data_IF_940542068104
#
_entry.id   IF_940542068104
#
_cell.length_a   1.000
_cell.length_b   1.000
_cell.length_c   1.000
_cell.angle_alpha   90.00
_cell.angle_beta   90.00
_cell.angle_gamma   90.00
#
_symmetry.space_group_name_H-M   'P 1'
#
loop_
_entity.id
_entity.type
_entity.pdbx_description
1 polymer ?
#
# COMPACT_ATOMS: atom_id res chain seq x y z
N UNK A 1 0.66 -0.26 -15.86
CA UNK A 1 0.23 -1.51 -15.06
C UNK A 1 -0.14 -1.32 -13.69
N UNK A 2 -1.03 -1.16 -13.00
CA UNK A 2 -1.24 0.02 -11.48
C UNK A 2 -0.90 -1.17 -10.74
N UNK A 3 -0.15 -1.02 -9.77
CA UNK A 3 0.63 -2.23 -8.99
C UNK A 3 -0.27 -2.73 -7.59
N UNK A 4 -1.58 -1.23 -7.72
CA UNK A 4 -2.02 -1.82 -6.29
C UNK A 4 -3.97 -2.02 -7.16
N UNK A 5 -4.98 -2.69 -6.52
CA UNK A 5 -6.22 -2.56 -6.75
C UNK A 5 -7.16 -1.56 -6.01
N UNK A 6 -7.09 -0.70 -6.37
CA UNK A 6 -8.03 0.88 -6.19
C UNK A 6 -9.21 0.50 -5.87
N UNK A 7 -9.80 -0.49 -6.89
CA UNK A 7 -11.08 -0.83 -6.85
C UNK A 7 -11.88 -1.91 -5.86
N UNK A 8 -10.87 -2.64 -5.54
CA UNK A 8 -11.22 -3.61 -4.39
C UNK A 8 -11.08 -3.18 -2.61
N UNK A 9 -10.12 -1.59 -2.80
CA UNK A 9 -9.89 -0.95 -2.21
C UNK A 9 -11.43 0.41 -1.94
N UNK A 10 -11.93 0.45 -2.60
CA UNK A 10 -13.31 0.85 -2.56
C UNK A 10 -14.47 0.42 -2.19
N UNK A 11 -14.10 -1.24 -2.58
CA UNK A 11 -15.17 -2.08 -2.21
C UNK A 11 -15.07 -2.50 -1.11
N UNK A 12 -13.83 -2.26 -0.52
CA UNK A 12 -13.28 -2.91 0.99
C UNK A 12 -14.66 -2.54 1.99
N UNK A 13 -14.96 -3.29 3.08
CA UNK A 13 -15.90 -2.51 3.93
C UNK A 13 -15.25 -2.13 5.34
N UNK A 14 -15.43 -1.13 5.84
CA UNK A 14 -15.13 -1.10 6.72
C UNK A 14 -15.31 -1.87 8.23
N UNK A 15 -14.63 -2.39 9.28
CA UNK A 15 -14.72 -3.01 10.31
C UNK A 15 -14.36 -1.99 11.36
N UNK A 16 -15.21 -2.35 12.96
CA UNK A 16 -14.98 -1.41 13.81
C UNK A 16 -14.35 -2.07 14.77
N UNK A 17 -14.68 -3.48 15.16
CA UNK A 17 -14.10 -4.05 16.38
C UNK A 17 -12.73 -4.75 15.69
N UNK A 18 -11.97 -4.69 16.59
CA UNK A 18 -11.49 -3.75 17.89
C UNK A 18 -11.58 -2.55 17.30
N UNK A 19 -10.77 -1.52 16.93
CA UNK A 19 -10.92 -0.23 16.29
C UNK A 19 -11.42 0.17 14.72
N UNK A 20 -11.94 0.43 14.42
CA UNK A 20 -12.13 1.12 13.03
C UNK A 20 -10.63 0.89 12.10
N UNK A 21 -11.01 -0.77 11.18
CA UNK A 21 -10.13 -0.68 10.09
C UNK A 21 -10.38 -1.06 8.93
N UNK A 22 -9.77 -1.38 7.76
CA UNK A 22 -9.73 -2.38 6.39
C UNK A 22 -8.60 -3.38 6.39
N UNK A 23 -9.52 -4.81 6.68
CA UNK A 23 -8.31 -5.68 5.98
C UNK A 23 -9.06 -6.19 5.05
N UNK A 24 -8.08 -5.43 3.79
CA UNK A 24 -8.09 -6.15 2.25
C UNK A 24 -6.93 -7.22 1.47
N UNK A 25 -7.28 -8.53 1.28
CA UNK A 25 -6.18 -9.30 0.83
C UNK A 25 -6.20 -9.41 -0.76
N UNK A 26 -4.51 -8.88 -1.10
CA UNK A 26 -3.95 -8.93 -2.35
C UNK A 26 -4.17 -7.50 -2.51
N UNK A 27 -4.31 -6.59 -2.38
CA UNK A 27 -4.24 -5.10 -2.23
C UNK A 27 -3.01 -4.90 -3.52
N UNK A 28 -2.00 -5.27 -3.74
CA UNK A 28 -0.69 -5.48 -4.60
C UNK A 28 -1.24 -6.80 -5.65
N UNK A 29 -1.65 -6.28 -6.79
CA UNK A 29 -1.73 -7.24 -7.27
C UNK A 29 -1.04 -8.30 -7.96
N UNK A 30 -1.37 -9.65 -7.56
CA UNK A 30 -0.66 -10.64 -8.01
C UNK A 30 0.48 -10.74 -8.79
N UNK A 31 0.13 -10.31 -9.77
CA UNK A 31 1.40 -10.10 -11.14
C UNK A 31 2.16 -9.33 -11.05
N UNK A 32 2.05 -8.54 -10.45
CA UNK A 32 2.88 -6.91 -9.53
C UNK A 32 3.89 -7.84 -8.30
N UNK A 33 2.88 -7.91 -7.67
CA UNK A 33 3.85 -9.08 -6.50
C UNK A 33 5.64 -8.98 -6.22
N UNK A 34 5.46 -10.28 -7.45
CA UNK A 34 6.92 -10.51 -7.45
C UNK A 34 7.82 -9.79 -7.94
N UNK A 35 7.38 -8.44 -9.40
CA UNK A 35 8.32 -7.76 -9.21
C UNK A 35 8.35 -6.52 -8.36
N UNK A 36 7.37 -6.29 -7.34
CA UNK A 36 7.84 -5.23 -6.57
C UNK A 36 8.58 -6.02 -5.03
N UNK A 37 8.42 -7.14 -4.82
CA UNK A 37 9.38 -7.79 -3.56
C UNK A 37 10.65 -7.82 -4.16
N UNK A 38 10.79 -8.08 -5.39
CA UNK A 38 12.25 -8.03 -6.02
C UNK A 38 12.76 -6.65 -6.21
N UNK A 39 12.17 -6.28 -5.86
CA UNK A 39 12.60 -4.22 -6.04
C UNK A 39 12.71 -3.65 -4.72
N UNK A 40 12.56 -4.43 -3.65
CA UNK A 40 13.05 -4.29 -1.91
C UNK A 40 14.33 -4.48 -1.74
N UNK A 41 15.08 -3.31 -0.51
CA UNK A 41 16.14 -3.60 -0.96
C UNK A 41 16.64 -5.21 0.41
N UNK A 42 17.77 -5.48 0.61
CA UNK A 42 18.03 -6.40 1.57
C UNK A 42 17.93 -5.81 2.62
N UNK A 43 17.04 -5.92 4.06
CA UNK A 43 17.47 -5.58 5.22
C UNK A 43 18.19 -5.96 6.02
N UNK A 44 19.14 -5.43 6.70
CA UNK A 44 20.40 -6.34 6.77
C UNK A 44 20.32 -5.60 8.60
N UNK A 45 19.40 -4.35 8.93
CA UNK A 45 19.98 -4.00 10.65
C UNK A 45 18.34 -4.27 10.81
N UNK A 46 17.88 -3.61 12.34
CA UNK A 46 16.88 -3.91 13.12
C UNK A 46 16.28 -2.67 13.26
N UNK A 47 14.95 -2.77 13.64
CA UNK A 47 14.22 -1.34 14.19
C UNK A 47 13.42 -1.08 12.55
N UNK A 48 12.71 0.17 13.01
CA UNK A 48 12.02 1.21 12.18
C UNK A 48 12.67 1.58 10.93
N UNK A 49 12.80 1.57 9.31
CA UNK A 49 13.75 2.25 8.46
C UNK A 49 12.31 3.01 7.73
N UNK A 50 12.72 4.19 7.55
CA UNK A 50 12.14 5.61 6.84
C UNK A 50 12.08 5.07 5.69
N UNK A 51 10.77 4.71 4.34
CA UNK A 51 10.80 4.73 3.23
C UNK A 51 12.26 5.81 2.32
N UNK A 52 11.87 7.01 3.18
CA UNK A 52 13.15 8.26 2.13
C UNK A 52 14.38 7.72 2.44
N UNK A 53 15.02 6.57 3.30
CA UNK A 53 16.50 5.86 3.78
C UNK A 53 16.69 4.75 2.98
N UNK A 54 15.79 4.29 1.95
CA UNK A 54 15.28 3.63 1.29
C UNK A 54 15.60 3.14 -0.28
N UNK A 55 16.84 2.66 -0.39
CA UNK A 55 16.92 2.57 -2.14
C UNK A 55 15.81 1.78 -2.53
N UNK A 56 14.92 2.12 -3.41
CA UNK A 56 13.93 1.27 -3.66
C UNK A 56 13.81 1.16 -5.08
N UNK A 57 13.87 -0.03 -6.18
CA UNK A 57 13.64 -0.55 -7.80
C UNK A 57 12.79 -0.16 -8.17
N UNK A 58 12.27 0.33 -8.71
CA UNK A 58 11.06 0.62 -9.99
C UNK A 58 9.83 0.05 -9.96
N UNK A 59 9.43 -0.94 -9.30
CA UNK A 59 8.47 -1.81 -8.85
C UNK A 59 7.88 -0.93 -7.50
N UNK A 60 9.04 -1.47 -7.30
CA UNK A 60 8.79 -0.60 -5.15
C UNK A 60 8.42 0.51 -5.01
N UNK A 61 9.08 1.49 -5.93
CA UNK A 61 8.83 2.99 -5.90
C UNK A 61 7.66 2.95 -6.49
N UNK A 62 6.91 2.63 -7.23
CA UNK A 62 5.36 2.34 -7.97
C UNK A 62 4.46 1.91 -6.57
N UNK A 63 4.90 1.04 -5.96
CA UNK A 63 3.53 0.98 -4.85
C UNK A 63 3.73 1.41 -3.73
N UNK A 64 5.26 2.46 -3.48
CA UNK A 64 4.70 3.40 -2.83
C UNK A 64 4.38 4.34 -2.95
N UNK A 65 4.69 4.73 -4.08
CA UNK A 65 3.90 6.29 -4.46
C UNK A 65 2.16 5.99 -5.45
N UNK A 66 1.90 4.97 -5.34
CA UNK A 66 0.38 4.52 -5.13
C UNK A 66 -0.12 4.94 -3.63
N UNK A 67 0.92 4.33 -2.83
CA UNK A 67 0.33 4.19 -1.25
C UNK A 67 0.00 5.77 -0.79
N UNK A 68 1.04 6.47 -1.41
CA UNK A 68 1.49 7.94 -0.92
C UNK A 68 0.58 8.81 -1.96
N UNK A 69 -0.15 8.67 -3.12
CA UNK A 69 -0.63 8.87 -4.10
C UNK A 69 -2.20 9.39 -3.34
N UNK A 70 -2.90 10.90 -4.51
CA UNK A 70 -3.72 11.16 -3.91
C UNK A 70 -5.16 10.41 -4.42
N UNK A 71 -4.91 8.93 -4.62
CA UNK A 71 -5.68 8.05 -5.21
C UNK A 71 -6.24 7.11 -3.90
N UNK A 72 -5.24 6.88 -3.54
CA UNK A 72 -5.64 6.04 -2.05
C UNK A 72 -5.72 7.01 -0.91
N UNK A 73 -5.14 8.27 -0.50
CA UNK A 73 -5.74 9.52 0.09
C UNK A 73 -7.17 9.67 0.29
N UNK A 74 -7.64 9.89 -1.39
CA UNK A 74 -8.73 9.95 -1.37
C UNK A 74 -10.38 8.85 -0.91
N UNK A 75 -10.22 7.90 -1.00
CA UNK A 75 -10.84 6.81 -0.72
C UNK A 75 -10.36 6.54 0.61
N UNK A 76 -9.32 6.97 1.66
CA UNK A 76 -9.02 6.53 2.78
C UNK A 76 -9.98 7.79 3.06
N UNK A 77 -10.10 8.91 3.15
CA UNK A 77 -10.84 9.80 3.54
C UNK A 77 -12.22 9.32 3.15
N UNK A 78 -12.43 9.04 2.47
CA UNK A 78 -13.82 8.39 2.14
C UNK A 78 -14.69 7.19 2.69
N UNK A 79 -13.64 6.49 3.18
CA UNK A 79 -13.49 5.17 4.08
C UNK A 79 -13.65 4.98 5.36
N UNK A 80 -12.86 6.17 6.21
CA UNK A 80 -12.83 6.59 7.07
C UNK A 80 -13.43 8.12 8.09
N UNK A 81 -13.98 8.49 6.84
CA UNK A 81 -14.89 9.64 7.12
C UNK A 81 -13.98 11.21 7.72
N UNK A 82 -12.82 11.13 7.24
CA UNK A 82 -11.73 12.18 6.97
C UNK A 82 -11.83 13.33 6.40
N UNK A 83 -11.39 14.31 6.85
CA UNK A 83 -11.23 15.59 6.34
C UNK A 83 -10.46 15.59 4.65
#
# INVERSE_FOLDING_TARGET
MDVLDFDRLRAAQVNHDPFTHILLPNFVKPEALVAVTAALPAMRGRGSFPIGALKLGPAAKAAIAGLQGEVFRAIAAEKFGLD
#
